data_IF_784870267720
#
_entry.id   IF_784870267720
#
_cell.length_a   1.000
_cell.length_b   1.000
_cell.length_c   1.000
_cell.angle_alpha   90.00
_cell.angle_beta   90.00
_cell.angle_gamma   90.00
#
_symmetry.space_group_name_H-M   'P 1'
#
loop_
_entity.id
_entity.type
_entity.pdbx_description
1 polymer ?
#
# COMPACT_ATOMS: atom_id res chain seq x y z
N UNK A 1 19.15 8.48 7.85
CA UNK A 1 18.74 8.85 6.31
C UNK A 1 17.39 8.99 6.59
N UNK A 2 16.98 9.99 5.97
CA UNK A 2 15.35 10.27 5.66
C UNK A 2 14.96 9.78 4.58
N UNK A 3 14.18 8.85 4.25
CA UNK A 3 13.46 7.54 3.76
C UNK A 3 12.68 8.37 2.36
N UNK A 4 12.91 8.27 1.62
CA UNK A 4 12.58 9.24 0.25
C UNK A 4 10.79 8.46 -0.23
N UNK A 5 10.59 9.29 -0.98
CA UNK A 5 8.63 8.64 -1.58
C UNK A 5 8.60 7.53 -1.72
N UNK A 6 9.76 7.06 -3.15
CA UNK A 6 10.12 5.91 -3.76
C UNK A 6 10.49 4.52 -3.02
N UNK A 7 11.52 4.44 -1.88
CA UNK A 7 11.49 4.14 -0.98
C UNK A 7 10.29 3.74 0.30
N UNK A 8 9.66 4.44 0.37
CA UNK A 8 8.12 4.07 1.11
C UNK A 8 7.62 3.52 0.39
N UNK A 9 6.82 3.62 -1.12
CA UNK A 9 6.43 3.00 -1.60
C UNK A 9 6.68 1.95 -2.31
N UNK A 10 7.85 1.52 -2.20
CA UNK A 10 8.66 0.33 -2.15
C UNK A 10 8.41 -0.79 -0.66
N UNK A 11 8.75 -0.26 0.38
CA UNK A 11 8.89 -0.50 1.38
C UNK A 11 7.18 -0.95 2.19
N UNK A 12 6.59 -0.32 1.44
CA UNK A 12 4.59 -0.79 1.40
C UNK A 12 4.52 -2.39 0.72
N UNK A 13 5.02 -1.89 -0.57
CA UNK A 13 5.07 -3.64 -1.32
C UNK A 13 5.52 -4.03 -0.86
N UNK A 14 6.67 -4.21 -0.52
CA UNK A 14 7.62 -5.27 0.27
C UNK A 14 7.04 -5.62 1.81
N UNK A 15 6.46 -5.01 2.46
CA UNK A 15 5.58 -5.43 3.74
C UNK A 15 4.40 -6.53 3.21
N UNK A 16 3.61 -6.14 1.68
CA UNK A 16 2.28 -6.73 1.78
C UNK A 16 2.51 -8.02 0.53
N UNK A 17 3.62 -8.03 -0.23
CA UNK A 17 3.63 -9.11 -1.09
C UNK A 17 3.97 -10.19 -0.57
N UNK A 18 4.01 -10.66 0.65
CA UNK A 18 4.80 -11.64 1.75
C UNK A 18 3.52 -12.38 2.00
N UNK A 19 2.51 -11.75 2.26
CA UNK A 19 1.01 -11.63 2.94
C UNK A 19 -0.12 -12.07 1.71
N UNK A 20 0.24 -11.96 0.40
CA UNK A 20 -0.64 -12.59 -0.73
C UNK A 20 -1.59 -13.68 -0.93
N UNK A 21 -2.50 -13.32 -1.10
CA UNK A 21 -3.88 -14.74 -0.83
C UNK A 21 -4.38 -14.62 -2.07
N UNK A 22 -4.19 -14.87 -3.28
CA UNK A 22 -4.28 -15.68 -4.74
C UNK A 22 -5.98 -15.59 -4.48
N UNK A 23 -6.27 -16.71 -3.42
CA UNK A 23 -7.74 -16.76 -3.48
C UNK A 23 -8.83 -15.87 -2.94
N UNK A 24 -8.21 -15.20 -2.28
CA UNK A 24 -8.99 -13.83 -1.23
C UNK A 24 -8.63 -12.85 -2.90
N UNK A 25 -7.16 -12.62 -3.56
CA UNK A 25 -7.51 -11.64 -4.59
C UNK A 25 -8.51 -11.88 -5.46
N UNK A 26 -8.81 -12.97 -6.06
CA UNK A 26 -9.46 -13.18 -6.55
C UNK A 26 -10.96 -13.12 -6.96
N UNK A 27 -11.23 -12.58 -5.61
CA UNK A 27 -12.61 -12.95 -5.21
C UNK A 27 -12.54 -11.04 -5.37
N UNK A 28 -12.19 -10.31 -4.74
CA UNK A 28 -11.60 -8.94 -4.05
C UNK A 28 -11.48 -8.45 -5.55
N UNK A 29 -11.30 -8.98 -6.83
CA UNK A 29 -10.65 -8.42 -8.15
C UNK A 29 -12.74 -8.56 -8.93
N UNK A 30 -12.65 -9.54 -8.43
CA UNK A 30 -14.37 -9.54 -8.69
C UNK A 30 -15.39 -8.99 -8.34
N UNK A 31 -14.65 -8.54 -7.06
CA UNK A 31 -16.21 -7.58 -6.68
C UNK A 31 -15.85 -6.21 -7.12
N UNK A 32 -14.77 -5.80 -7.28
CA UNK A 32 -14.44 -4.29 -8.30
C UNK A 32 -14.68 -4.67 -9.92
N UNK A 33 -15.26 -5.61 -10.97
CA UNK A 33 -15.10 -5.78 -11.90
C UNK A 33 -13.84 -6.00 -12.46
N UNK A 34 -12.94 -6.47 -11.85
CA UNK A 34 -11.58 -7.16 -12.35
C UNK A 34 -11.18 -5.77 -12.99
N UNK A 35 -10.83 -4.42 -12.57
CA UNK A 35 -10.61 -3.67 -12.78
C UNK A 35 -9.50 -3.10 -12.07
N UNK A 36 -8.83 -3.56 -10.96
CA UNK A 36 -7.83 -3.49 -10.15
C UNK A 36 -6.89 -5.04 -9.63
N UNK A 37 -5.94 -4.45 -9.57
CA UNK A 37 -5.01 -6.01 -9.10
C UNK A 37 -4.83 -6.09 -7.52
N UNK A 38 -5.64 -7.12 -6.83
CA UNK A 38 -5.30 -7.42 -5.23
C UNK A 38 -4.31 -8.25 -5.19
N UNK A 39 -3.72 -8.09 -4.00
CA UNK A 39 -3.07 -9.31 -3.01
C UNK A 39 -4.08 -9.95 -2.09
N UNK A 40 -5.25 -9.47 -2.02
CA UNK A 40 -5.84 -10.62 -1.43
C UNK A 40 -6.22 -9.68 -0.11
N UNK A 41 -5.73 -8.92 0.37
CA UNK A 41 -5.24 -8.29 1.39
C UNK A 41 -6.92 -7.48 1.97
N UNK A 42 -7.32 -8.62 3.23
CA UNK A 42 -8.52 -7.52 3.82
C UNK A 42 -7.91 -6.18 5.02
N UNK A 43 -8.62 -5.24 5.06
CA UNK A 43 -7.95 -3.99 5.54
C UNK A 43 -7.20 -4.27 7.48
N UNK A 44 -7.72 -5.24 7.87
CA UNK A 44 -7.02 -5.24 9.12
C UNK A 44 -5.25 -5.81 9.10
N UNK A 45 -5.30 -7.01 8.41
CA UNK A 45 -3.84 -7.13 7.75
C UNK A 45 -3.34 -6.50 7.13
N UNK A 46 -3.99 -5.65 6.19
CA UNK A 46 -3.07 -4.59 5.54
C UNK A 46 -2.22 -3.58 6.30
N UNK A 47 -3.21 -3.11 7.20
CA UNK A 47 -3.25 -1.94 8.49
C UNK A 47 -1.90 -2.56 9.41
N UNK A 48 -2.11 -3.54 9.42
CA UNK A 48 -1.07 -4.41 10.73
C UNK A 48 0.16 -3.92 10.02
N UNK A 49 0.63 -4.85 9.12
CA UNK A 49 1.80 -4.95 8.08
C UNK A 49 2.67 -3.65 7.75
N UNK A 50 1.34 -2.77 7.50
CA UNK A 50 1.92 -1.17 6.94
C UNK A 50 2.34 -0.37 8.18
N UNK A 51 1.73 -0.13 9.21
CA UNK A 51 1.31 0.37 10.60
C UNK A 51 2.70 1.25 11.09
N UNK A 52 3.76 0.31 11.08
CA UNK A 52 5.05 0.89 11.25
C UNK A 52 5.70 2.06 10.38
N UNK A 53 5.37 1.78 9.14
CA UNK A 53 5.94 2.18 7.89
C UNK A 53 4.81 3.64 7.77
N UNK A 54 3.63 3.82 8.10
CA UNK A 54 2.65 4.87 7.55
C UNK A 54 2.95 5.46 8.92
N UNK A 55 3.35 5.49 10.34
CA UNK A 55 3.40 6.46 11.70
C UNK A 55 4.83 7.21 11.41
N UNK A 56 5.89 6.49 10.27
CA UNK A 56 6.56 7.56 9.81
C UNK A 56 6.47 9.13 9.90
N UNK A 57 7.36 10.01 10.31
CA UNK A 57 7.38 11.12 10.14
C UNK A 57 8.04 12.03 9.16
N UNK A 58 7.46 13.18 8.61
CA UNK A 58 7.72 13.24 7.22
C UNK A 58 8.59 14.42 7.25
N UNK A 59 9.45 14.91 6.15
CA UNK A 59 10.21 15.98 6.84
C UNK A 59 9.54 17.34 6.04
N UNK A 60 8.31 17.13 5.23
CA UNK A 60 7.71 18.18 4.51
C UNK A 60 6.22 17.49 4.37
N UNK A 61 5.03 18.65 4.16
CA UNK A 61 3.85 17.97 3.63
C UNK A 61 3.97 17.36 1.99
N UNK A 62 5.05 18.17 1.27
CA UNK A 62 5.43 17.91 0.22
C UNK A 62 5.71 16.46 0.00
N UNK A 63 7.13 16.11 1.05
CA UNK A 63 7.53 14.41 1.01
C UNK A 63 6.37 13.46 1.56
N UNK A 64 5.39 13.66 2.09
CA UNK A 64 4.36 12.96 2.48
C UNK A 64 3.38 13.15 1.27
N UNK A 65 2.89 14.16 0.37
CA UNK A 65 2.13 13.75 -0.81
C UNK A 65 3.12 13.29 -1.82
N UNK A 66 4.48 13.43 -2.15
CA UNK A 66 4.89 12.75 -3.29
C UNK A 66 5.30 11.16 -2.84
N UNK A 67 5.52 10.77 -1.90
CA UNK A 67 4.96 9.09 -0.99
C UNK A 67 3.83 8.51 -1.61
N UNK A 68 2.95 9.29 -0.88
CA UNK A 68 0.68 8.89 -1.65
C UNK A 68 1.34 8.65 -2.88
N UNK A 69 2.02 9.93 -3.63
CA UNK A 69 2.10 9.47 -4.81
C UNK A 69 2.84 8.34 -5.51
N UNK A 70 3.65 7.67 -5.63
CA UNK A 70 4.04 6.79 -5.28
C UNK A 70 3.62 5.13 -5.06
N UNK A 71 2.73 5.28 -3.91
CA UNK A 71 2.33 4.37 -3.28
C UNK A 71 1.16 4.26 -4.31
N UNK A 72 0.11 4.99 -5.05
CA UNK A 72 -0.91 5.44 -5.69
C UNK A 72 -0.53 4.82 -7.31
N UNK A 73 0.85 4.86 -7.83
CA UNK A 73 0.99 4.38 -9.16
C UNK A 73 1.62 2.71 -9.07
N UNK A 74 1.25 1.76 -7.42
CA UNK A 74 1.40 0.91 -7.76
C UNK A 74 0.37 -0.13 -8.49
N UNK A 75 0.74 -1.41 -9.02
CA UNK A 75 -0.21 -2.14 -9.36
C UNK A 75 -1.38 -2.45 -8.54
N UNK A 76 -0.96 -2.74 -7.55
CA UNK A 76 -2.02 -3.54 -6.59
C UNK A 76 -2.98 -2.65 -5.35
N UNK A 77 -4.04 -2.36 -5.89
CA UNK A 77 -5.05 -1.94 -5.15
C UNK A 77 -4.77 -1.67 -3.54
N UNK A 78 -4.50 -2.56 -2.49
CA UNK A 78 -3.94 -2.58 -1.46
C UNK A 78 -2.52 -1.54 -1.23
N UNK A 79 -1.88 -0.95 -2.31
CA UNK A 79 -0.94 0.34 -1.86
C UNK A 79 -1.67 1.47 -2.12
N UNK A 80 -2.46 1.38 -2.91
CA UNK A 80 -3.28 2.62 -3.07
C UNK A 80 -3.59 3.29 -1.37
N UNK A 81 -4.71 1.72 -1.60
CA UNK A 81 -5.41 2.29 0.27
C UNK A 81 -4.39 2.39 1.75
N UNK A 82 -3.64 1.84 1.05
CA UNK A 82 -2.25 2.37 2.26
C UNK A 82 -2.11 3.64 2.38
N UNK A 83 -1.73 4.18 0.72
CA UNK A 83 -1.68 5.90 0.67
C UNK A 83 -2.10 6.84 1.81
N UNK A 84 -3.89 6.45 1.84
CA UNK A 84 -5.05 6.88 2.70
C UNK A 84 -5.24 6.38 3.81
N UNK A 85 -4.37 5.50 4.69
CA UNK A 85 -5.00 5.24 5.74
C UNK A 85 -3.66 5.78 6.97
N UNK A 86 -3.53 7.00 6.25
CA UNK A 86 -2.72 7.94 7.29
C UNK A 86 -3.59 8.51 8.33
#
# INVERSE_FOLDING_TARGET
MSTTPQQFADAIEAALRPLANPEQAAKMERYMLNRYVFLGLPAPVRRDAVKALIAQQWQSPHALLDATRQSWNKAERECCYTAIDR
#
